data_IF_105161009845
#
_entry.id   IF_105161009845
#
_cell.length_a   1.000
_cell.length_b   1.000
_cell.length_c   1.000
_cell.angle_alpha   90.00
_cell.angle_beta   90.00
_cell.angle_gamma   90.00
#
_symmetry.space_group_name_H-M   'P 1'
#
loop_
_entity.id
_entity.type
_entity.pdbx_description
1 polymer ?
#
# COMPACT_ATOMS: atom_id res chain seq x y z
N UNK A 1 16.30 6.12 -21.37
CA UNK A 1 15.67 6.73 -20.22
C UNK A 1 14.19 6.04 -20.88
N UNK A 2 13.59 6.20 -19.83
CA UNK A 2 12.27 5.51 -19.59
C UNK A 2 11.09 7.28 -19.48
N UNK A 3 10.43 7.41 -20.28
CA UNK A 3 9.80 8.12 -20.26
C UNK A 3 8.93 8.42 -18.67
N UNK A 4 8.63 8.90 -18.04
CA UNK A 4 7.77 9.38 -16.82
C UNK A 4 5.71 8.91 -17.44
N UNK A 5 5.48 7.81 -16.91
CA UNK A 5 3.82 7.92 -17.11
C UNK A 5 2.86 8.74 -17.45
N UNK A 6 2.03 9.14 -16.38
CA UNK A 6 1.10 10.10 -17.02
C UNK A 6 1.49 11.44 -15.71
N UNK A 7 1.90 12.62 -16.46
CA UNK A 7 2.45 13.86 -15.54
C UNK A 7 0.34 14.60 -15.71
N UNK A 8 0.46 15.05 -14.39
CA UNK A 8 -0.84 15.45 -14.30
C UNK A 8 -0.54 17.01 -13.97
N UNK A 9 -0.93 17.80 -14.82
CA UNK A 9 -1.07 19.58 -14.86
C UNK A 9 -2.17 20.18 -14.75
N UNK A 10 -3.69 19.06 -14.89
CA UNK A 10 -4.83 19.94 -14.85
C UNK A 10 -5.75 19.91 -13.38
N UNK A 11 -5.68 20.85 -12.50
CA UNK A 11 -6.89 20.83 -10.94
C UNK A 11 -7.92 19.54 -11.20
N UNK A 12 -8.16 18.48 -10.20
CA UNK A 12 -9.30 18.15 -10.22
C UNK A 12 -9.22 16.91 -11.31
N UNK A 13 -7.98 16.73 -11.56
CA UNK A 13 -8.25 15.81 -12.89
C UNK A 13 -8.45 14.21 -12.29
N UNK A 14 -9.41 13.33 -13.38
CA UNK A 14 -8.97 12.28 -12.82
C UNK A 14 -8.70 10.94 -13.83
N UNK A 15 -7.78 9.99 -12.81
CA UNK A 15 -7.67 9.05 -13.41
C UNK A 15 -8.04 7.34 -13.29
N UNK A 16 -8.58 7.14 -14.05
CA UNK A 16 -9.66 5.95 -13.60
C UNK A 16 -9.42 4.24 -14.35
N UNK A 17 -9.42 3.57 -13.52
CA UNK A 17 -9.52 1.84 -14.18
C UNK A 17 -8.29 2.18 -14.90
N UNK A 18 -6.94 2.80 -15.24
CA UNK A 18 -5.81 2.65 -15.97
C UNK A 18 -5.05 1.31 -15.99
N UNK A 19 -3.96 0.83 -16.35
CA UNK A 19 -2.96 -0.27 -16.47
C UNK A 19 -1.77 0.53 -16.95
N UNK A 20 -0.84 0.85 -15.96
CA UNK A 20 0.31 1.65 -16.20
C UNK A 20 1.84 0.75 -15.71
N UNK A 21 2.24 0.33 -17.18
CA UNK A 21 3.52 -0.57 -16.51
C UNK A 21 5.01 -0.11 -17.28
N UNK A 22 6.16 -0.49 -16.79
CA UNK A 22 7.21 -0.15 -17.43
C UNK A 22 7.62 0.91 -17.65
N UNK A 23 7.15 2.10 -17.12
CA UNK A 23 7.30 3.82 -17.82
C UNK A 23 8.81 4.25 -16.57
N UNK A 24 9.41 4.75 -16.87
CA UNK A 24 10.27 5.83 -16.09
C UNK A 24 9.44 6.53 -14.48
N UNK A 25 10.24 7.20 -14.12
CA UNK A 25 9.38 8.00 -12.75
C UNK A 25 9.09 9.33 -13.26
N UNK A 26 7.53 9.66 -12.30
CA UNK A 26 7.09 8.87 -11.61
C UNK A 26 6.02 7.89 -12.87
N UNK A 27 5.74 6.60 -12.19
CA UNK A 27 4.05 6.14 -13.16
C UNK A 27 3.31 7.52 -13.25
N UNK A 28 2.51 7.90 -12.36
CA UNK A 28 1.81 9.33 -12.30
C UNK A 28 2.40 10.08 -11.20
N UNK A 29 1.99 10.99 -12.19
CA UNK A 29 2.81 12.52 -11.01
C UNK A 29 1.86 13.44 -10.97
N UNK A 30 1.65 13.73 -9.45
CA UNK A 30 1.01 15.16 -9.72
C UNK A 30 1.51 16.29 -8.49
N UNK A 31 1.52 17.37 -9.20
CA UNK A 31 2.37 18.35 -9.13
C UNK A 31 1.31 19.75 -8.47
N UNK A 32 1.80 20.13 -7.38
CA UNK A 32 1.05 21.09 -6.33
C UNK A 32 0.68 22.46 -7.75
N UNK A 33 -0.48 23.11 -6.81
CA UNK A 33 -0.99 24.33 -7.75
C UNK A 33 -1.46 23.87 -9.34
N UNK A 34 -0.88 24.01 -9.97
CA UNK A 34 -1.46 23.60 -11.23
C UNK A 34 -2.15 22.14 -11.51
N UNK A 35 -1.45 20.88 -10.49
CA UNK A 35 -2.19 19.62 -10.56
C UNK A 35 -3.42 19.47 -8.86
N UNK A 36 -3.53 20.57 -8.38
CA UNK A 36 -4.34 20.62 -7.16
C UNK A 36 -5.78 19.91 -7.15
N UNK A 37 -5.97 18.75 -6.26
CA UNK A 37 -7.11 17.91 -6.20
C UNK A 37 -6.75 16.62 -7.21
N UNK A 38 -8.28 16.21 -7.17
CA UNK A 38 -8.61 15.05 -7.94
C UNK A 38 -8.21 13.78 -7.49
N UNK A 39 -8.44 12.52 -8.10
CA UNK A 39 -8.44 11.33 -7.92
C UNK A 39 -7.88 9.97 -8.80
N UNK A 40 -7.30 9.28 -8.31
CA UNK A 40 -6.78 7.95 -8.83
C UNK A 40 -7.54 6.90 -8.50
N UNK A 41 -8.25 6.29 -9.48
CA UNK A 41 -8.87 5.14 -9.06
C UNK A 41 -8.91 4.05 -9.79
N UNK A 42 -8.84 2.62 -8.91
CA UNK A 42 -8.63 1.56 -9.88
C UNK A 42 -7.70 1.10 -10.42
N UNK A 43 -6.28 1.87 -10.55
CA UNK A 43 -5.36 1.78 -11.34
C UNK A 43 -4.29 0.79 -11.11
N UNK A 44 -3.84 -0.03 -12.07
CA UNK A 44 -2.97 -1.04 -11.66
C UNK A 44 -1.67 -0.52 -12.52
N UNK A 45 -0.90 -0.64 -11.21
CA UNK A 45 0.96 0.00 -11.41
C UNK A 45 1.95 -0.71 -11.20
N UNK A 46 2.59 -0.90 -12.34
CA UNK A 46 3.76 -1.77 -12.06
C UNK A 46 4.82 -1.78 -12.64
N UNK A 47 6.35 -2.02 -12.14
CA UNK A 47 7.55 -1.85 -13.17
C UNK A 47 8.25 -0.50 -13.40
N UNK A 48 7.28 0.66 -12.59
CA UNK A 48 8.26 1.77 -12.74
C UNK A 48 9.38 2.10 -12.18
N UNK A 49 10.05 3.07 -12.58
CA UNK A 49 11.31 3.57 -12.78
C UNK A 49 12.08 3.11 -12.99
N UNK A 50 13.55 3.88 -12.89
CA UNK A 50 14.96 3.03 -13.41
C UNK A 50 15.94 3.02 -12.60
N UNK A 51 16.63 2.03 -12.47
CA UNK A 51 17.55 2.11 -11.69
C UNK A 51 18.84 2.66 -12.91
N UNK A 52 19.50 3.41 -12.50
CA UNK A 52 20.78 4.36 -13.23
C UNK A 52 21.94 4.06 -12.56
N UNK A 53 22.61 2.94 -13.02
CA UNK A 53 24.21 2.39 -12.53
C UNK A 53 25.10 3.96 -13.27
N UNK A 54 24.79 4.65 -14.09
CA UNK A 54 25.59 5.72 -14.62
C UNK A 54 25.57 7.08 -14.19
N UNK A 55 24.27 7.47 -13.42
CA UNK A 55 23.71 9.04 -13.12
C UNK A 55 24.74 9.13 -11.82
N UNK A 56 25.65 10.25 -12.96
CA UNK A 56 26.94 10.69 -11.93
C UNK A 56 26.36 11.97 -10.81
N UNK A 57 25.55 11.66 -9.94
CA UNK A 57 25.11 12.54 -9.11
C UNK A 57 25.97 11.69 -7.57
N UNK A 58 27.21 11.63 -7.58
CA UNK A 58 27.80 11.21 -6.59
C UNK A 58 27.60 9.49 -5.86
N UNK A 59 26.64 9.29 -6.48
CA UNK A 59 25.64 7.61 -5.51
C UNK A 59 25.62 6.74 -6.56
N UNK A 60 26.34 5.54 -6.59
CA UNK A 60 25.98 4.96 -7.96
C UNK A 60 24.40 3.50 -7.87
N UNK A 61 24.17 4.05 -6.90
CA UNK A 61 22.46 3.56 -6.09
C UNK A 61 21.35 4.46 -6.51
N UNK A 62 21.06 5.36 -7.17
CA UNK A 62 19.91 5.99 -7.19
C UNK A 62 18.67 5.33 -7.86
N UNK A 63 17.33 4.77 -7.50
CA UNK A 63 16.34 4.36 -7.61
C UNK A 63 15.64 5.18 -7.65
N UNK A 64 14.77 5.78 -8.59
CA UNK A 64 13.87 6.73 -8.91
C UNK A 64 12.20 5.63 -9.69
N UNK A 65 11.41 5.93 -9.29
CA UNK A 65 10.59 5.21 -9.44
C UNK A 65 9.32 4.47 -8.80
N UNK A 66 8.65 5.70 -7.97
CA UNK A 66 7.49 5.72 -7.12
C UNK A 66 5.83 5.43 -8.20
N UNK A 67 5.27 4.59 -8.12
CA UNK A 67 4.43 4.26 -8.82
C UNK A 67 3.10 5.57 -8.99
N UNK A 68 2.86 6.08 -7.86
CA UNK A 68 2.01 7.47 -7.71
C UNK A 68 2.90 8.09 -6.93
N UNK A 69 3.64 9.72 -7.43
CA UNK A 69 3.98 10.69 -6.94
C UNK A 69 3.09 11.85 -6.84
N UNK A 70 2.93 12.32 -6.07
CA UNK A 70 2.04 13.05 -5.49
C UNK A 70 2.01 14.39 -4.61
N UNK A 71 2.07 15.64 -4.78
CA UNK A 71 1.91 17.26 -4.10
C UNK A 71 0.57 17.61 -4.26
N UNK A 72 0.43 18.34 -3.09
CA UNK A 72 -1.23 18.78 -3.10
C UNK A 72 -0.99 19.79 -2.25
N UNK A 73 -1.24 21.15 -2.39
CA UNK A 73 -1.26 22.44 -2.27
C UNK A 73 -2.84 22.98 -1.23
N UNK A 74 -4.13 22.58 -2.42
CA UNK A 74 -5.26 22.88 -2.00
C UNK A 74 -6.20 21.98 -2.21
N UNK A 75 -7.45 21.93 -1.51
CA UNK A 75 -8.14 20.86 -1.69
C UNK A 75 -8.17 19.25 -1.67
N UNK A 76 -8.67 18.33 -2.08
CA UNK A 76 -8.43 16.88 -1.92
C UNK A 76 -8.20 15.93 -2.74
N UNK A 77 -6.84 15.25 -2.55
CA UNK A 77 -5.85 14.42 -3.75
C UNK A 77 -6.65 13.13 -2.78
N UNK A 78 -7.56 12.46 -3.49
CA UNK A 78 -8.49 10.92 -3.46
C UNK A 78 -7.24 9.56 -4.27
N UNK A 79 -6.86 9.07 -3.58
CA UNK A 79 -5.97 7.68 -4.24
C UNK A 79 -6.35 6.24 -3.84
N UNK A 80 -7.36 5.62 -4.24
CA UNK A 80 -8.32 4.87 -3.87
C UNK A 80 -8.58 3.44 -4.90
N UNK A 81 -8.53 2.10 -4.12
CA UNK A 81 -9.15 1.11 -4.96
C UNK A 81 -7.81 0.72 -5.75
N UNK A 82 -6.51 1.47 -6.14
CA UNK A 82 -5.69 1.02 -6.47
C UNK A 82 -4.75 -0.38 -6.27
N UNK A 83 -3.89 -0.98 -7.34
CA UNK A 83 -2.98 -1.89 -7.19
C UNK A 83 -1.71 -1.36 -7.83
N UNK A 84 -0.89 -1.80 -6.52
CA UNK A 84 0.34 -1.07 -6.84
C UNK A 84 1.25 -2.30 -6.29
N UNK A 85 2.63 -2.79 -7.87
CA UNK A 85 3.46 -3.99 -6.94
C UNK A 85 4.97 -3.49 -7.95
N UNK A 86 5.86 -4.18 -7.71
CA UNK A 86 7.61 -4.04 -8.05
C UNK A 86 7.49 -3.14 -8.63
N UNK A 87 7.58 -1.78 -8.18
CA UNK A 87 7.85 -0.65 -8.35
C UNK A 87 9.25 -0.62 -7.92
N UNK A 88 10.07 0.57 -8.67
CA UNK A 88 11.68 0.90 -8.15
C UNK A 88 11.91 1.29 -7.01
N UNK A 89 11.32 2.06 -6.42
CA UNK A 89 10.91 2.84 -5.08
C UNK A 89 9.78 2.62 -4.32
N UNK A 90 9.21 3.78 -4.14
CA UNK A 90 7.18 3.07 -3.07
C UNK A 90 6.42 3.28 -3.86
N UNK A 91 5.41 2.67 -3.78
CA UNK A 91 4.37 2.37 -4.28
C UNK A 91 3.44 3.62 -4.57
N UNK A 92 3.11 4.05 -3.26
CA UNK A 92 2.42 5.78 -3.61
C UNK A 92 3.24 6.68 -2.54
N UNK A 93 3.73 7.58 -3.13
CA UNK A 93 4.42 9.13 -2.43
C UNK A 93 3.38 9.84 -2.71
N UNK A 94 3.49 10.62 -1.57
CA UNK A 94 2.86 11.79 -0.90
C UNK A 94 4.00 12.68 -0.37
N UNK A 95 4.84 13.36 -0.84
CA UNK A 95 5.84 13.66 -0.15
C UNK A 95 6.56 15.29 -1.36
N UNK A 96 6.75 16.05 0.06
CA UNK A 96 7.85 17.01 -0.80
C UNK A 96 8.63 17.80 0.21
N UNK A 97 10.29 18.13 -0.40
CA UNK A 97 10.49 19.13 0.16
C UNK A 97 10.38 20.18 0.65
N UNK A 98 10.01 21.02 -0.78
CA UNK A 98 9.34 22.41 -0.60
C UNK A 98 8.05 22.89 -1.22
N UNK A 99 7.80 21.95 -1.36
CA UNK A 99 5.81 21.64 -1.73
C UNK A 99 5.08 21.17 -1.09
N UNK A 100 3.65 21.69 -1.11
CA UNK A 100 2.98 21.31 -0.26
C UNK A 100 2.69 19.39 -0.19
N UNK A 101 1.82 19.05 0.82
CA UNK A 101 1.22 17.90 0.92
C UNK A 101 0.33 17.84 2.16
N UNK A 102 -0.71 17.93 1.73
CA UNK A 102 -1.74 18.29 1.80
C UNK A 102 -3.19 17.85 1.79
N UNK A 103 -4.40 17.37 2.24
CA UNK A 103 -5.77 16.75 2.20
C UNK A 103 -5.46 15.34 1.36
N UNK A 104 -4.37 14.61 2.12
CA UNK A 104 -4.35 13.26 1.00
C UNK A 104 -4.89 12.36 1.59
N UNK A 105 -6.05 11.40 0.53
CA UNK A 105 -6.82 10.46 1.12
C UNK A 105 -6.70 9.18 0.49
N UNK A 106 -5.91 8.09 0.88
CA UNK A 106 -4.83 6.62 0.69
C UNK A 106 -6.55 5.92 1.20
N UNK A 107 -7.11 5.23 0.15
CA UNK A 107 -8.06 4.17 0.82
C UNK A 107 -7.85 3.25 -0.19
N UNK A 108 -8.34 1.83 0.36
CA UNK A 108 -8.59 0.62 -0.06
C UNK A 108 -7.30 -0.06 -0.96
N UNK A 109 -6.17 0.77 -0.98
CA UNK A 109 -5.37 0.85 -2.23
C UNK A 109 -4.70 -0.77 -1.88
N UNK A 110 -4.00 -1.38 -2.58
CA UNK A 110 -3.28 -2.76 -2.43
C UNK A 110 -1.98 -2.84 -3.00
N UNK A 111 -1.20 -2.59 -2.26
CA UNK A 111 0.38 -2.71 -2.20
C UNK A 111 1.07 -3.91 -1.98
N UNK A 112 2.00 -4.30 -2.96
CA UNK A 112 2.77 -5.56 -2.13
C UNK A 112 4.24 -5.25 -3.26
N UNK A 113 5.43 -5.60 -2.53
CA UNK A 113 6.50 -6.51 -3.72
C UNK A 113 7.31 -4.49 -4.11
N UNK A 114 7.05 -3.42 -3.53
CA UNK A 114 7.68 -2.28 -4.13
C UNK A 114 8.43 -1.89 -3.52
N UNK A 115 10.20 -2.02 -4.03
CA UNK A 115 11.84 -2.02 -3.53
C UNK A 115 11.75 -1.23 -2.26
N UNK A 116 11.09 0.36 -1.80
CA UNK A 116 10.95 0.51 -0.65
C UNK A 116 9.53 0.77 0.12
N UNK A 117 9.06 1.69 0.63
CA UNK A 117 8.07 1.64 1.38
C UNK A 117 6.78 1.85 0.21
N UNK A 118 5.51 0.66 0.64
CA UNK A 118 4.14 0.78 0.35
C UNK A 118 3.32 2.16 0.46
N UNK A 119 3.32 2.79 0.94
CA UNK A 119 2.77 4.05 1.07
C UNK A 119 3.91 4.91 1.91
N UNK A 120 4.07 5.99 1.62
CA UNK A 120 4.93 7.10 2.37
C UNK A 120 4.27 8.56 2.13
N UNK A 121 3.94 8.80 3.15
CA UNK A 121 3.79 10.70 3.14
C UNK A 121 4.35 11.81 4.17
N UNK A 122 4.38 12.56 3.84
CA UNK A 122 5.52 13.55 4.61
C UNK A 122 5.69 14.55 3.72
N UNK A 123 5.49 15.83 4.25
CA UNK A 123 6.60 17.35 4.16
C UNK A 123 7.45 17.40 4.81
N UNK A 124 8.64 18.29 4.46
CA UNK A 124 9.69 18.65 5.03
C UNK A 124 9.72 20.15 5.01
N UNK A 125 9.95 20.94 4.56
CA UNK A 125 9.66 22.20 4.25
C UNK A 125 7.91 22.83 4.62
N UNK A 126 7.31 22.17 4.10
CA UNK A 126 5.73 22.35 4.35
C UNK A 126 5.41 21.00 5.31
N UNK A 127 5.18 21.11 6.39
CA UNK A 127 4.19 20.14 7.39
C UNK A 127 3.37 19.30 6.62
N UNK A 128 3.32 17.68 6.07
CA UNK A 128 2.07 17.02 5.87
C UNK A 128 0.66 17.93 6.89
N UNK A 129 -0.39 18.08 6.16
CA UNK A 129 -1.45 18.40 6.95
C UNK A 129 -2.74 17.46 6.15
N UNK A 130 -3.52 16.81 6.99
CA UNK A 130 -5.10 16.56 6.87
C UNK A 130 -4.77 15.07 5.87
N UNK A 131 -4.08 14.28 6.37
CA UNK A 131 -3.98 12.46 5.58
C UNK A 131 -4.95 11.91 6.10
N UNK A 132 -5.11 10.89 5.49
CA UNK A 132 -6.40 9.63 5.72
C UNK A 132 -5.19 8.24 5.20
N UNK A 133 -5.44 7.78 5.31
CA UNK A 133 -4.81 5.88 5.15
C UNK A 133 -5.90 5.25 5.60
N UNK A 134 -6.82 4.78 5.14
CA UNK A 134 -7.79 4.43 5.56
C UNK A 134 -8.06 2.89 4.71
N UNK A 135 -8.37 1.42 5.26
CA UNK A 135 -8.68 0.48 4.70
C UNK A 135 -7.28 -0.11 3.53
N UNK A 136 -6.12 0.66 4.03
CA UNK A 136 -5.35 -0.13 2.93
C UNK A 136 -4.68 -1.06 3.27
N UNK A 137 -4.67 -2.18 2.15
CA UNK A 137 -3.87 -3.43 2.19
C UNK A 137 -2.17 -3.95 1.78
N UNK A 138 -1.15 -4.06 2.60
CA UNK A 138 -0.27 -4.25 2.07
C UNK A 138 0.27 -5.41 2.67
N UNK A 139 1.11 -6.43 1.47
CA UNK A 139 1.74 -7.32 1.71
C UNK A 139 3.46 -7.21 1.31
N UNK A 140 4.19 -7.84 2.47
CA UNK A 140 5.31 -7.86 2.18
C UNK A 140 5.93 -9.58 2.96
N UNK A 141 6.94 -9.98 1.89
CA UNK A 141 7.27 -11.33 2.19
C UNK A 141 8.33 -11.44 4.17
N UNK A 142 8.41 -12.42 4.75
CA UNK A 142 8.69 -12.36 5.78
C UNK A 142 10.48 -12.21 5.66
N UNK A 143 11.31 -12.14 4.67
CA UNK A 143 12.71 -11.75 4.51
C UNK A 143 12.62 -10.31 4.09
N UNK A 144 11.61 -9.70 3.24
CA UNK A 144 11.70 -8.37 3.01
C UNK A 144 11.87 -6.87 4.09
N UNK A 145 12.80 -6.35 4.28
CA UNK A 145 13.34 -5.34 5.38
C UNK A 145 12.57 -3.96 5.19
N UNK A 146 11.82 -4.09 4.33
CA UNK A 146 11.26 -2.55 3.51
C UNK A 146 10.33 -2.36 4.67
N UNK A 147 9.55 -1.10 4.87
CA UNK A 147 8.50 -0.60 6.02
C UNK A 147 7.00 -0.77 4.50
N UNK A 148 6.24 -0.89 5.14
CA UNK A 148 4.77 -0.68 4.52
C UNK A 148 4.31 0.55 4.84
N UNK A 149 3.94 1.19 5.90
CA UNK A 149 3.40 2.40 6.19
C UNK A 149 4.41 3.35 6.64
N UNK A 150 4.22 4.77 6.17
CA UNK A 150 4.90 5.64 6.61
C UNK A 150 4.93 6.89 6.66
N UNK A 151 4.31 7.68 7.94
CA UNK A 151 3.93 8.91 8.05
C UNK A 151 5.02 9.60 8.38
N UNK A 152 5.62 10.99 8.17
CA UNK A 152 6.77 11.36 8.56
C UNK A 152 8.37 11.25 8.52
N UNK A 153 8.95 12.21 7.87
CA UNK A 153 10.17 11.54 7.55
C UNK A 153 11.13 12.60 8.35
N UNK A 154 11.32 14.08 8.17
CA UNK A 154 11.60 14.94 8.56
C UNK A 154 11.49 15.47 9.86
N UNK A 155 12.84 16.32 10.39
CA UNK A 155 12.72 16.79 11.85
C UNK A 155 11.27 18.08 11.84
N UNK A 156 10.18 17.58 11.19
CA UNK A 156 8.80 18.69 11.71
C UNK A 156 7.96 17.69 11.79
N UNK A 157 7.29 18.63 13.08
CA UNK A 157 5.81 17.88 12.95
C UNK A 157 4.90 17.93 11.79
N UNK A 158 4.42 16.52 11.56
CA UNK A 158 3.79 16.56 10.97
C UNK A 158 1.55 16.35 11.45
N UNK A 159 1.00 17.08 10.94
CA UNK A 159 -0.52 17.37 11.20
C UNK A 159 -1.69 16.41 10.91
N UNK A 160 -2.46 16.08 11.90
CA UNK A 160 -4.11 15.75 11.07
C UNK A 160 -3.96 14.62 10.55
N UNK A 161 -3.42 13.42 10.83
CA UNK A 161 -3.35 12.49 10.44
C UNK A 161 -3.92 10.83 11.04
N UNK A 162 -4.93 10.30 10.09
CA UNK A 162 -6.07 9.18 10.23
C UNK A 162 -5.63 7.86 9.62
N UNK A 163 -4.88 7.12 10.39
CA UNK A 163 -4.68 5.90 9.94
C UNK A 163 -5.25 4.77 10.49
N UNK A 164 -7.05 4.30 9.33
CA UNK A 164 -7.64 3.59 10.30
C UNK A 164 -8.06 2.24 9.35
N UNK A 165 -7.97 1.12 10.28
CA UNK A 165 -8.68 0.32 9.57
C UNK A 165 -7.90 -0.43 8.14
N UNK A 166 -6.51 -0.70 8.56
CA UNK A 166 -5.50 -0.99 7.56
C UNK A 166 -5.26 -2.15 7.62
N UNK A 167 -5.01 -3.06 6.67
CA UNK A 167 -4.61 -4.67 6.54
C UNK A 167 -3.02 -4.54 6.48
N UNK A 168 -2.24 -4.95 7.12
CA UNK A 168 -0.64 -4.40 6.76
C UNK A 168 0.03 -5.68 7.21
N UNK A 169 0.59 -6.55 6.60
CA UNK A 169 1.70 -7.50 6.37
C UNK A 169 2.68 -7.23 6.10
N UNK A 170 3.99 -7.18 6.75
CA UNK A 170 5.09 -6.75 6.65
C UNK A 170 5.94 -7.46 7.23
N UNK A 171 7.50 -7.29 6.28
CA UNK A 171 8.43 -8.61 6.46
C UNK A 171 9.45 -8.59 7.61
N UNK A 172 10.87 -8.40 7.71
CA UNK A 172 11.82 -8.17 8.58
C UNK A 172 12.31 -6.56 8.77
N UNK A 173 11.28 -5.81 8.82
CA UNK A 173 11.75 -4.03 8.99
C UNK A 173 11.98 -4.15 10.64
N UNK A 174 13.22 -3.78 10.76
CA UNK A 174 13.71 -3.42 12.00
C UNK A 174 12.61 -1.78 12.11
N UNK A 175 12.10 -0.73 11.28
CA UNK A 175 11.68 0.36 11.21
C UNK A 175 9.98 0.00 11.71
N UNK A 176 9.88 -0.92 11.35
CA UNK A 176 8.03 -1.59 11.81
C UNK A 176 7.11 -1.21 10.60
N UNK A 177 6.37 -2.15 10.21
CA UNK A 177 4.72 -2.20 9.57
C UNK A 177 4.29 -0.89 9.71
N UNK A 178 4.40 -0.25 10.78
CA UNK A 178 3.86 1.18 10.56
C UNK A 178 5.23 1.70 11.24
N UNK A 179 5.32 2.97 10.82
CA UNK A 179 6.10 3.80 10.73
C UNK A 179 5.36 5.00 10.97
N UNK A 180 5.59 5.88 12.35
CA UNK A 180 5.04 7.59 12.31
C UNK A 180 5.77 8.15 13.48
N UNK A 181 6.27 9.57 12.64
CA UNK A 181 7.41 10.20 12.72
C UNK A 181 6.72 11.72 13.02
N UNK A 182 6.70 12.16 14.21
CA UNK A 182 6.21 13.14 14.82
C UNK A 182 5.08 14.09 13.95
N UNK A 183 3.96 13.22 14.20
CA UNK A 183 2.59 13.53 13.61
C UNK A 183 1.83 13.65 14.99
N UNK A 184 0.91 14.93 14.95
CA UNK A 184 0.30 15.47 16.16
C UNK A 184 -1.12 15.64 15.70
N UNK A 185 -2.34 15.58 16.43
CA UNK A 185 -3.76 15.32 16.30
C UNK A 185 -4.17 14.21 15.44
N UNK A 186 -3.05 13.27 15.65
CA UNK A 186 -2.92 11.88 15.66
C UNK A 186 -4.17 10.72 15.71
N UNK A 187 -4.91 10.27 14.59
CA UNK A 187 -5.58 8.95 15.49
C UNK A 187 -5.28 7.29 14.38
N UNK A 188 -4.93 6.38 15.09
CA UNK A 188 -4.47 5.06 14.71
C UNK A 188 -5.45 4.22 15.54
N UNK A 189 -6.43 3.58 14.89
CA UNK A 189 -7.15 2.74 15.38
C UNK A 189 -7.84 1.53 14.52
N UNK A 190 -8.09 0.34 14.82
CA UNK A 190 -9.15 -0.54 13.84
C UNK A 190 -8.11 -1.61 12.75
N UNK A 191 -6.98 -1.03 12.73
CA UNK A 191 -5.90 -1.68 12.04
C UNK A 191 -5.24 -3.28 12.43
N UNK A 192 -4.94 -4.02 11.62
CA UNK A 192 -4.46 -5.13 11.58
C UNK A 192 -2.70 -5.30 11.04
N UNK A 193 -1.87 -5.30 11.88
CA UNK A 193 -0.26 -5.27 11.83
C UNK A 193 0.25 -6.94 11.86
N UNK A 194 0.71 -7.14 10.70
CA UNK A 194 1.23 -8.38 11.20
C UNK A 194 3.01 -8.32 10.39
N UNK A 195 4.24 -8.52 11.43
CA UNK A 195 5.34 -8.34 11.27
C UNK A 195 5.82 -9.34 11.72
N UNK A 196 7.28 -9.86 11.13
CA UNK A 196 8.26 -10.60 11.44
C UNK A 196 9.10 -10.23 12.15
N UNK A 197 9.27 -8.91 12.70
CA UNK A 197 9.97 -8.47 13.75
C UNK A 197 9.43 -7.24 14.17
N UNK A 198 9.59 -6.03 13.87
CA UNK A 198 8.97 -4.51 14.83
C UNK A 198 7.86 -4.50 13.64
N UNK A 199 6.51 -3.98 14.89
CA UNK A 199 5.50 -3.53 14.19
C UNK A 199 5.12 -2.32 13.89
N UNK A 200 5.96 -1.27 15.21
CA UNK A 200 5.24 -0.01 15.18
C UNK A 200 6.87 0.62 15.71
N UNK A 201 6.96 2.04 14.67
CA UNK A 201 7.93 2.39 15.30
C UNK A 201 7.22 3.90 15.49
N UNK A 202 7.61 4.58 16.45
CA UNK A 202 6.71 6.25 16.94
C UNK A 202 7.83 6.64 17.20
N UNK A 203 7.89 8.03 16.75
CA UNK A 203 8.59 9.11 17.28
C UNK A 203 7.78 10.83 17.90
N UNK A 204 7.56 10.46 18.87
CA UNK A 204 6.65 11.94 19.84
C UNK A 204 6.81 13.41 18.60
N UNK A 205 6.07 13.99 18.66
CA UNK A 205 5.65 15.29 17.72
C UNK A 205 6.76 16.28 18.80
N UNK A 206 7.05 17.53 18.49
CA UNK A 206 7.07 18.50 19.54
C UNK A 206 5.98 19.27 20.27
N UNK A 207 4.62 18.80 19.72
CA UNK A 207 3.04 18.83 19.94
C UNK A 207 2.54 17.64 19.56
N UNK A 208 1.89 17.24 20.80
CA UNK A 208 1.33 15.91 20.56
C UNK A 208 -0.08 16.25 19.85
N UNK A 209 -0.52 17.80 20.55
CA UNK A 209 -2.47 17.78 20.55
C UNK A 209 -3.21 16.82 20.58
N UNK A 210 -4.33 16.19 19.78
CA UNK A 210 -4.83 15.03 20.38
C UNK A 210 -4.55 13.95 19.86
N UNK A 211 -4.03 12.42 20.72
CA UNK A 211 -3.49 11.30 20.17
C UNK A 211 -4.74 10.34 20.55
N UNK A 212 -5.44 9.76 19.33
CA UNK A 212 -6.29 8.48 19.69
C UNK A 212 -5.34 7.24 18.61
N UNK A 213 -5.16 6.37 19.92
CA UNK A 213 -4.45 4.95 19.20
C UNK A 213 -4.86 3.90 20.12
N UNK A 214 -5.58 3.14 19.71
CA UNK A 214 -6.00 2.04 20.27
C UNK A 214 -7.07 1.06 19.25
N UNK A 215 -7.71 -0.13 19.52
CA UNK A 215 -8.49 -1.24 19.31
C UNK A 215 -7.23 -1.62 17.61
N UNK A 216 -6.80 -1.36 17.88
CA UNK A 216 -5.32 -2.28 16.74
C UNK A 216 -5.45 -3.90 17.59
N UNK A 217 -5.17 -4.72 16.34
CA UNK A 217 -4.39 -5.87 16.46
C UNK A 217 -3.15 -5.87 15.39
N UNK A 218 -2.49 -7.05 16.61
CA UNK A 218 -0.89 -6.91 16.34
C UNK A 218 -0.52 -8.72 16.46
N UNK A 219 0.28 -9.01 15.43
CA UNK A 219 0.66 -10.16 15.33
C UNK A 219 2.18 -9.84 15.09
N UNK A 220 2.77 -10.64 15.59
CA UNK A 220 4.36 -10.94 15.44
C UNK A 220 4.66 -12.02 16.44
N UNK A 221 6.37 -12.48 15.59
CA UNK A 221 7.12 -13.53 15.92
C UNK A 221 7.91 -13.49 16.79
N UNK A 222 8.84 -12.75 16.39
CA UNK A 222 9.91 -12.24 17.83
C UNK A 222 10.09 -11.23 17.56
N UNK A 223 11.22 -10.38 18.98
CA UNK A 223 11.81 -9.37 18.57
C UNK A 223 11.00 -8.34 19.67
N UNK A 224 11.59 -6.96 19.37
CA UNK A 224 11.47 -5.80 19.55
C UNK A 224 10.42 -5.42 18.87
N UNK A 225 9.05 -5.66 19.64
CA UNK A 225 7.51 -5.14 18.84
C UNK A 225 7.51 -4.01 18.94
N UNK A 226 7.66 -3.05 19.48
CA UNK A 226 7.20 -1.81 19.44
C UNK A 226 8.84 -0.73 19.99
N UNK A 227 8.63 0.30 18.84
CA UNK A 227 9.43 1.22 19.34
C UNK A 227 9.08 2.99 19.95
N UNK A 228 9.53 3.56 20.89
CA UNK A 228 9.55 4.96 21.26
C UNK A 228 10.56 5.41 20.74
N UNK A 229 10.36 6.57 20.21
CA UNK A 229 11.97 7.55 19.94
C UNK A 229 13.23 6.51 20.19
N UNK A 230 13.18 5.79 19.50
CA UNK A 230 14.36 3.92 19.19
C UNK A 230 14.50 3.22 20.64
N UNK A 231 13.97 3.59 21.29
CA UNK A 231 13.31 3.25 22.66
C UNK A 231 13.05 1.79 22.16
N UNK A 232 12.98 0.40 22.28
CA UNK A 232 12.47 -1.02 22.04
C UNK A 232 11.88 -1.06 23.36
N UNK A 233 10.28 -1.69 23.06
CA UNK A 233 9.43 -1.92 24.12
C UNK A 233 8.54 -3.09 23.76
N UNK A 234 8.21 -4.21 24.55
CA UNK A 234 7.00 -5.29 24.71
C UNK A 234 5.80 -4.40 24.90
N UNK A 235 4.92 -5.23 24.10
CA UNK A 235 3.28 -5.00 24.00
C UNK A 235 3.13 -3.92 25.03
N UNK A 236 3.40 -4.61 26.55
CA UNK A 236 3.19 -3.77 27.87
C UNK A 236 3.90 -2.82 28.13
N UNK A 237 5.11 -2.75 28.08
CA UNK A 237 5.73 -1.67 28.00
C UNK A 237 5.43 -0.77 27.16
N UNK A 238 5.00 -0.48 26.04
CA UNK A 238 4.73 0.34 24.76
C UNK A 238 3.23 0.84 25.57
N UNK A 239 2.20 0.36 25.75
CA UNK A 239 1.02 0.83 26.27
C UNK A 239 1.09 1.41 27.82
N UNK A 240 2.02 0.99 28.79
CA UNK A 240 2.67 1.82 30.17
C UNK A 240 3.32 3.25 29.62
N UNK A 241 4.34 3.12 28.60
CA UNK A 241 4.95 4.25 27.94
C UNK A 241 4.21 5.69 27.11
N UNK A 242 3.28 4.88 26.42
CA UNK A 242 2.38 5.64 25.52
C UNK A 242 0.61 6.42 26.21
N UNK A 243 0.77 5.21 27.12
CA UNK A 243 -1.20 5.56 27.09
C UNK A 243 -1.85 4.79 26.17
N UNK A 244 -1.09 4.47 25.17
CA UNK A 244 -1.95 4.08 24.04
C UNK A 244 -2.45 2.48 23.83
N UNK A 245 -2.91 2.30 23.22
CA UNK A 245 -4.02 0.78 22.88
C UNK A 245 -4.47 -0.07 24.17
N UNK A 246 -5.05 0.75 24.83
CA UNK A 246 -5.75 0.06 25.98
C UNK A 246 -6.66 -0.81 25.86
N UNK A 247 -7.32 -0.67 24.71
CA UNK A 247 -8.36 -2.18 23.95
C UNK A 247 -7.79 -3.29 22.79
N UNK A 248 -6.20 -2.54 22.55
CA UNK A 248 -5.44 -3.31 21.51
C UNK A 248 -5.39 -4.46 21.90
N UNK A 249 -5.47 -5.94 20.99
CA UNK A 249 -4.71 -6.98 21.12
C UNK A 249 -3.64 -7.75 20.67
N UNK A 250 -2.85 -8.32 21.14
CA UNK A 250 -1.18 -8.62 20.83
C UNK A 250 -1.45 -10.51 21.00
N UNK A 251 -0.77 -10.74 19.58
CA UNK A 251 -0.64 -12.16 19.66
C UNK A 251 1.10 -12.44 19.09
N UNK A 252 1.89 -13.24 19.44
CA UNK A 252 3.07 -13.64 18.97
C UNK A 252 3.16 -14.82 17.95
N UNK A 253 1.93 -15.38 17.49
CA UNK A 253 1.60 -16.10 16.44
C UNK A 253 0.92 -15.11 15.07
N UNK A 254 1.07 -15.43 13.96
CA UNK A 254 0.40 -15.22 12.76
C UNK A 254 -0.97 -15.60 12.51
N UNK A 255 -1.83 -14.43 11.99
CA UNK A 255 -2.74 -15.69 12.18
C UNK A 255 -2.97 -16.58 11.23
N UNK A 256 -4.22 -17.34 11.60
CA UNK A 256 -4.24 -18.88 11.00
C UNK A 256 -5.49 -18.92 10.19
N UNK A 257 -6.14 -17.84 10.20
CA UNK A 257 -7.26 -18.24 9.12
C UNK A 257 -7.24 -17.39 8.13
N UNK A 258 -7.65 -17.65 6.78
CA UNK A 258 -7.98 -16.52 5.89
C UNK A 258 -8.10 -15.59 5.87
N UNK A 259 -7.72 -14.40 5.10
CA UNK A 259 -8.29 -12.76 5.38
C UNK A 259 -8.87 -12.61 3.34
N UNK A 260 -10.10 -12.77 2.76
CA UNK A 260 -10.50 -11.78 1.53
C UNK A 260 -11.03 -10.56 2.12
N UNK A 261 -10.60 -10.29 1.07
CA UNK A 261 -11.67 -8.55 0.24
C UNK A 261 -12.09 -8.48 -0.35
N UNK A 262 -12.94 -8.30 -0.90
CA UNK A 262 -14.00 -8.32 -1.80
C UNK A 262 -14.23 -6.79 -2.08
N UNK A 263 -13.74 -6.04 -3.37
CA UNK A 263 -13.99 -5.07 -3.65
C UNK A 263 -14.78 -4.34 -4.95
N UNK A 264 -15.66 -4.23 -5.02
CA UNK A 264 -16.17 -3.92 -6.30
C UNK A 264 -16.44 -2.35 -6.90
N UNK A 265 -16.03 -2.12 -8.06
CA UNK A 265 -15.30 -0.89 -8.74
C UNK A 265 -16.72 0.17 -8.55
N UNK A 266 -15.87 1.20 -8.43
CA UNK A 266 -17.05 2.21 -8.20
C UNK A 266 -17.33 2.85 -9.34
N UNK A 267 -16.74 2.67 -10.55
CA UNK A 267 -17.15 3.46 -11.58
C UNK A 267 -17.59 2.64 -13.04
N UNK A 268 -16.79 1.06 -12.58
CA UNK A 268 -17.22 0.07 -13.61
C UNK A 268 -18.05 -1.18 -13.48
N UNK A 269 -19.07 -1.17 -13.82
CA UNK A 269 -19.88 -2.58 -13.49
C UNK A 269 -19.28 -3.68 -13.66
N UNK A 270 -19.77 -4.96 -12.85
CA UNK A 270 -19.07 -6.23 -13.44
C UNK A 270 -17.35 -5.92 -12.98
N UNK A 271 -16.73 -5.27 -12.61
CA UNK A 271 -15.20 -5.08 -12.19
C UNK A 271 -15.16 -4.82 -10.90
N UNK A 272 -14.23 -5.78 -9.86
CA UNK A 272 -13.64 -5.29 -8.25
C UNK A 272 -12.05 -6.16 -9.01
N UNK A 273 -12.28 -5.66 -7.12
CA UNK A 273 -10.36 -7.08 -6.52
C UNK A 273 -10.71 -7.15 -5.67
N UNK A 274 -10.05 -8.74 -5.78
CA UNK A 274 -9.70 -9.83 -4.66
C UNK A 274 -8.71 -9.47 -4.10
N UNK A 275 -8.21 -9.66 -2.78
CA UNK A 275 -7.16 -9.32 -1.99
C UNK A 275 -7.33 -10.86 -1.11
N UNK A 276 -6.30 -11.59 -1.31
CA UNK A 276 -6.38 -12.75 -0.35
C UNK A 276 -5.25 -12.89 0.53
N UNK A 277 -5.11 -13.04 1.28
CA UNK A 277 -4.50 -13.44 2.69
C UNK A 277 -4.34 -15.04 2.93
N UNK A 278 -3.80 -15.74 2.21
CA UNK A 278 -3.99 -17.06 2.55
C UNK A 278 -3.52 -17.66 3.73
N UNK A 279 -3.16 -17.58 4.93
CA UNK A 279 -2.60 -17.64 5.92
C UNK A 279 -2.65 -19.90 6.76
N UNK A 280 -3.84 -20.27 5.54
CA UNK A 280 -4.29 -21.73 5.73
C UNK A 280 -2.69 -22.24 4.68
N UNK A 281 -2.39 -21.38 3.95
CA UNK A 281 -1.54 -21.90 2.95
C UNK A 281 -2.63 -22.54 1.92
N UNK A 282 -3.47 -23.02 2.16
CA UNK A 282 -4.19 -23.78 0.61
C UNK A 282 -3.88 -23.22 -1.05
N UNK A 283 -3.77 -24.27 -1.42
CA UNK A 283 -3.25 -24.33 -2.80
C UNK A 283 -4.62 -23.52 -3.76
N UNK A 284 -6.03 -23.18 -3.41
CA UNK A 284 -7.04 -22.71 -3.94
C UNK A 284 -7.82 -22.49 -2.63
N UNK A 285 -8.18 -20.81 -2.83
CA UNK A 285 -9.49 -20.24 -1.77
C UNK A 285 -10.81 -20.20 -2.78
N UNK A 286 -11.87 -20.46 -1.76
CA UNK A 286 -12.95 -20.10 -2.34
C UNK A 286 -14.04 -18.89 -1.77
N UNK A 287 -14.17 -17.83 -3.15
CA UNK A 287 -14.38 -16.62 -3.31
C UNK A 287 -15.93 -16.28 -3.38
N UNK A 288 -16.49 -15.53 -2.93
CA UNK A 288 -18.04 -15.42 -2.78
C UNK A 288 -17.80 -13.51 -3.78
N UNK A 289 -18.52 -13.50 -4.88
CA UNK A 289 -18.36 -12.85 -5.34
C UNK A 289 -19.53 -11.69 -5.89
N UNK A 290 -20.68 -11.93 -4.94
CA UNK A 290 -22.04 -11.59 -5.07
C UNK A 290 -21.99 -9.97 -4.97
N UNK A 291 -21.33 -9.84 -4.39
CA UNK A 291 -21.00 -7.82 -4.42
C UNK A 291 -20.36 -7.07 -5.36
N UNK A 292 -19.99 -8.09 -6.29
CA UNK A 292 -19.26 -7.76 -7.79
C UNK A 292 -20.12 -7.70 -8.85
N UNK A 293 -20.70 -8.73 -9.06
CA UNK A 293 -21.93 -9.84 -9.91
C UNK A 293 -22.94 -10.38 -9.55
N UNK A 294 -23.79 -11.13 -10.64
CA UNK A 294 -25.28 -10.82 -10.66
C UNK A 294 -25.15 -12.18 -11.25
N UNK A 295 -25.76 -13.15 -10.58
CA UNK A 295 -26.55 -14.31 -11.75
C UNK A 295 -26.68 -14.08 -13.09
N UNK A 296 -26.01 -14.86 -14.22
CA UNK A 296 -25.86 -14.17 -15.62
C UNK A 296 -25.19 -13.57 -16.25
N UNK A 297 -24.07 -13.01 -15.05
CA UNK A 297 -23.04 -11.91 -15.14
C UNK A 297 -22.03 -12.82 -16.04
N UNK A 298 -21.37 -12.74 -16.94
CA UNK A 298 -20.21 -12.83 -17.65
C UNK A 298 -18.95 -12.20 -17.03
N UNK A 299 -18.10 -12.97 -16.59
CA UNK A 299 -16.93 -12.76 -16.17
C UNK A 299 -15.31 -13.55 -16.64
N UNK A 300 -14.59 -12.58 -16.42
CA UNK A 300 -13.25 -13.04 -16.37
C UNK A 300 -12.65 -12.37 -14.46
N UNK A 301 -11.42 -13.25 -14.58
CA UNK A 301 -10.65 -13.15 -12.86
C UNK A 301 -9.66 -13.36 -13.56
N UNK A 302 -8.16 -12.12 -13.89
CA UNK A 302 -7.40 -12.47 -13.65
C UNK A 302 -6.27 -11.79 -12.42
N UNK A 303 -4.90 -12.56 -12.29
CA UNK A 303 -4.17 -12.11 -11.57
C UNK A 303 -3.43 -11.25 -12.05
N UNK A 304 -3.50 -10.19 -10.91
CA UNK A 304 -2.91 -8.73 -10.91
C UNK A 304 -1.43 -8.59 -11.57
N UNK A 305 -0.53 -9.52 -11.07
CA UNK A 305 0.42 -9.90 -11.20
C UNK A 305 0.69 -10.55 -12.69
N UNK A 306 0.47 -10.70 -13.29
CA UNK A 306 0.12 -11.61 -14.87
C UNK A 306 -1.18 -11.34 -15.25
N UNK A 307 -1.48 -9.59 -15.57
CA UNK A 307 -2.80 -8.88 -15.86
C UNK A 307 -3.33 -9.04 -17.08
N UNK A 308 -1.90 -9.20 -17.92
CA UNK A 308 -2.42 -9.71 -19.49
C UNK A 308 -1.80 -10.94 -19.85
N UNK A 309 -2.19 -11.79 -18.57
CA UNK A 309 -2.04 -12.85 -19.29
C UNK A 309 -3.63 -13.88 -19.19
N UNK A 310 -3.67 -15.58 -19.02
CA UNK A 310 -4.44 -16.12 -19.61
C UNK A 310 -5.49 -15.94 -18.09
N UNK A 311 -6.73 -15.70 -18.27
CA UNK A 311 -7.68 -15.79 -17.08
C UNK A 311 -7.76 -16.83 -15.86
N UNK A 312 -7.31 -16.80 -14.87
CA UNK A 312 -7.48 -17.95 -13.95
C UNK A 312 -8.37 -18.32 -13.74
N UNK A 313 -9.82 -17.60 -13.87
CA UNK A 313 -11.19 -17.99 -13.68
C UNK A 313 -12.13 -17.73 -14.56
N UNK A 314 -12.94 -18.02 -15.47
CA UNK A 314 -14.10 -16.86 -16.52
C UNK A 314 -15.06 -18.08 -16.69
N UNK A 315 -16.18 -17.44 -16.88
CA UNK A 315 -17.84 -18.64 -17.14
C UNK A 315 -18.73 -17.03 -16.74
N UNK A 316 -20.21 -17.69 -16.94
CA UNK A 316 -21.33 -17.28 -16.15
C UNK A 316 -21.52 -17.33 -15.03
N UNK A 317 -21.65 -16.19 -13.89
CA UNK A 317 -22.23 -15.86 -12.27
C UNK A 317 -22.88 -16.87 -12.08
N UNK A 318 -23.22 -18.04 -11.42
CA UNK A 318 -24.71 -18.69 -11.37
C UNK A 318 -24.70 -18.10 -9.84
N UNK A 319 -24.14 -17.39 -8.77
CA UNK A 319 -24.84 -16.66 -7.52
C UNK A 319 -23.75 -17.92 -6.25
N UNK A 320 -23.02 -19.08 -7.11
CA UNK A 320 -21.84 -19.59 -5.92
C UNK A 320 -20.61 -19.20 -5.72
N UNK A 321 -19.67 -19.57 -5.32
CA UNK A 321 -18.96 -18.94 -4.84
C UNK A 321 -17.40 -19.63 -6.22
N UNK A 322 -16.60 -18.67 -6.35
CA UNK A 322 -15.52 -18.91 -7.23
C UNK A 322 -14.29 -18.93 -6.29
N UNK A 323 -13.72 -20.42 -7.49
CA UNK A 323 -12.34 -21.39 -6.45
C UNK A 323 -11.30 -20.77 -7.53
N UNK A 324 -10.56 -19.86 -6.61
CA UNK A 324 -9.15 -18.84 -7.24
C UNK A 324 -8.00 -20.03 -6.69
N UNK A 325 -6.75 -20.02 -7.61
CA UNK A 325 -5.44 -20.61 -7.46
C UNK A 325 -4.63 -20.04 -6.57
N UNK A 326 -4.05 -20.45 -5.61
CA UNK A 326 -2.96 -19.69 -4.60
C UNK A 326 -1.55 -19.83 -4.89
N UNK A 327 -1.24 -20.81 -5.84
CA UNK A 327 0.13 -21.04 -6.15
C UNK A 327 0.76 -20.99 -7.72
N UNK A 328 -0.02 -19.73 -7.81
CA UNK A 328 0.33 -18.96 -9.35
C UNK A 328 1.83 -18.91 -9.31
N UNK A 329 2.69 -18.81 -10.56
CA UNK A 329 4.16 -18.37 -10.67
C UNK A 329 4.25 -17.45 -11.94
N UNK A 330 3.12 -17.31 -12.79
CA UNK A 330 3.92 -16.48 -13.63
C UNK A 330 3.41 -14.77 -13.38
N UNK A 331 4.26 -14.26 -14.00
CA UNK A 331 4.48 -12.73 -13.38
C UNK A 331 4.36 -12.16 -15.22
N UNK A 332 3.96 -10.83 -14.99
CA UNK A 332 4.01 -9.70 -16.23
C UNK A 332 5.66 -9.41 -16.61
N UNK A 333 6.56 -9.05 -17.22
CA UNK A 333 7.67 -8.66 -17.57
C UNK A 333 7.79 -7.38 -17.01
N UNK A 334 9.24 -7.34 -16.42
CA UNK A 334 9.85 -5.96 -16.21
C UNK A 334 10.84 -5.54 -16.92
N UNK A 335 10.95 -4.59 -17.57
CA UNK A 335 11.92 -4.49 -18.66
C UNK A 335 12.92 -3.05 -17.96
N UNK A 336 14.08 -3.67 -18.30
CA UNK A 336 15.15 -3.28 -18.00
C UNK A 336 16.10 -3.61 -16.98
N UNK A 337 17.43 -3.20 -16.62
CA UNK A 337 18.23 -3.68 -15.64
C UNK A 337 17.80 -4.16 -14.24
N UNK A 338 17.55 -5.49 -14.04
CA UNK A 338 16.85 -5.86 -13.16
C UNK A 338 17.62 -6.59 -11.80
N UNK A 339 18.57 -5.67 -11.64
CA UNK A 339 19.76 -6.24 -10.49
C UNK A 339 18.66 -6.13 -9.13
N UNK A 340 18.14 -5.42 -8.64
CA UNK A 340 17.26 -5.15 -7.83
C UNK A 340 15.60 -5.94 -7.42
N UNK A 341 15.31 -6.28 -8.46
CA UNK A 341 14.02 -7.63 -8.04
C UNK A 341 14.09 -8.62 -8.37
N UNK A 342 13.44 -9.41 -7.91
CA UNK A 342 12.89 -11.07 -8.24
C UNK A 342 11.54 -10.79 -8.88
N UNK A 343 11.85 -11.05 -10.04
CA UNK A 343 10.87 -11.10 -10.95
C UNK A 343 9.81 -12.53 -10.68
N UNK A 344 9.81 -12.45 -8.98
CA UNK A 344 8.46 -13.96 -8.80
C UNK A 344 7.70 -12.95 -8.23
N UNK A 345 6.38 -14.30 -8.50
CA UNK A 345 5.24 -14.11 -8.09
C UNK A 345 5.34 -13.99 -6.54
N UNK A 346 4.24 -13.91 -5.83
CA UNK A 346 4.13 -13.75 -4.46
C UNK A 346 3.89 -14.75 -4.24
N UNK A 347 4.83 -15.30 -2.85
CA UNK A 347 3.80 -16.97 -2.00
C UNK A 347 2.65 -17.14 -1.94
N UNK A 348 2.28 -18.21 -2.38
CA UNK A 348 1.23 -18.80 -1.49
C UNK A 348 0.35 -18.22 -0.54
N UNK A 349 0.88 -17.64 -0.12
CA UNK A 349 0.01 -16.58 1.54
C UNK A 349 -0.03 -15.30 0.75
N UNK A 350 -0.21 -15.16 -0.23
CA UNK A 350 -0.94 -13.87 -1.01
C UNK A 350 -0.93 -13.44 -2.05
N UNK A 351 -1.97 -13.43 -2.22
CA UNK A 351 -2.33 -13.00 -3.98
C UNK A 351 -3.59 -12.09 -4.33
N UNK A 352 -3.83 -11.05 -5.14
CA UNK A 352 -4.40 -10.31 -5.96
C UNK A 352 -4.80 -10.49 -7.27
N UNK A 353 -6.36 -10.41 -6.96
CA UNK A 353 -7.01 -10.96 -8.56
C UNK A 353 -8.02 -9.88 -8.78
N UNK A 354 -8.08 -9.64 -10.02
CA UNK A 354 -8.88 -8.64 -10.87
C UNK A 354 -10.27 -9.26 -11.49
N UNK A 355 -11.44 -8.76 -11.12
CA UNK A 355 -12.50 -9.37 -11.87
C UNK A 355 -12.95 -8.52 -13.33
N UNK A 356 -13.19 -8.58 -14.22
CA UNK A 356 -13.53 -7.59 -14.67
C UNK A 356 -14.99 -8.67 -16.01
N UNK A 357 -15.21 -7.70 -16.33
CA UNK A 357 -16.41 -7.76 -17.33
C UNK A 357 -15.79 -8.55 -18.48
N UNK A 358 -16.75 -10.09 -19.07
CA UNK A 358 -16.64 -10.51 -20.17
C UNK A 358 -17.59 -10.07 -21.22
N UNK A 359 -17.58 -10.69 -22.36
CA UNK A 359 -18.37 -10.23 -23.25
C UNK A 359 -18.86 -11.57 -23.86
#
# INVERSE_FOLDING_TARGET
DRPPGLNIFGPGTKVINMVIDNTGHPGIGFWEEIGDGGEVYGTIIWGVGLYDATTKEGNSNWTRGSAIYAQNRTGTRIISDNITFRNWTTGMKAYSEGAYVNGFKFYNNVLFANNDRNIFASGRDFPLNGLEMIGNMTYRPAGDSERSLTVGYASVDQHDAVIKNNYVVNGSSNLGALYVKRASNLTVTGNTLVSSNNLVTYYTPSSKGSITWDNNKYYAGSGSLFKVNDSAKTFDTWKSATGFDKNSTYSSSRPTSNVIFVKPNKYEAGRGNIVVYNWEKRSSVSVDLSSILKPGDRYKIVDAQNFFGAPVASGTYDGGSVSLPMNLTAVAPIYGEIKHFSNVHTPNEFNVFVVLPAN
#
